data_IF_328450837918
#
_entry.id   IF_328450837918
#
_cell.length_a   1.000
_cell.length_b   1.000
_cell.length_c   1.000
_cell.angle_alpha   90.00
_cell.angle_beta   90.00
_cell.angle_gamma   90.00
#
_symmetry.space_group_name_H-M   'P 1'
#
loop_
_entity.id
_entity.type
_entity.pdbx_description
1 polymer ?
#
# COMPACT_ATOMS: atom_id res chain seq x y z
N UNK A 1 41.03 -1.57 77.94
CA UNK A 1 40.34 -2.84 77.41
C UNK A 1 39.29 -3.00 78.15
N UNK A 2 38.38 -2.02 77.11
CA UNK A 2 36.97 -1.54 77.60
C UNK A 2 35.65 -2.86 77.05
N UNK A 3 35.28 -3.43 77.61
CA UNK A 3 34.05 -4.14 76.93
C UNK A 3 33.37 -3.58 76.56
N UNK A 4 32.60 -4.27 75.54
CA UNK A 4 31.13 -3.36 74.63
C UNK A 4 30.02 -3.19 75.64
N UNK A 5 29.20 -2.40 75.50
CA UNK A 5 28.37 -1.78 76.03
C UNK A 5 26.81 -2.99 75.93
N UNK A 6 25.76 -3.53 76.75
CA UNK A 6 24.65 -4.63 76.00
C UNK A 6 23.70 -3.79 75.93
N UNK A 7 23.79 -2.88 75.45
CA UNK A 7 22.61 -1.22 75.19
C UNK A 7 22.00 -0.96 74.56
N UNK A 8 22.62 -1.05 73.19
CA UNK A 8 22.56 -0.16 72.24
C UNK A 8 21.18 -0.86 71.60
N UNK A 9 20.17 0.73 70.88
CA UNK A 9 18.92 0.30 71.16
C UNK A 9 19.57 -0.20 68.81
N UNK A 10 18.51 -1.58 68.61
CA UNK A 10 18.53 -1.93 67.24
C UNK A 10 18.29 -0.80 65.92
N UNK A 11 19.16 -0.49 65.30
CA UNK A 11 19.30 0.61 64.37
C UNK A 11 18.01 -0.22 63.33
N UNK A 12 17.14 1.27 63.01
CA UNK A 12 15.94 0.76 61.79
C UNK A 12 16.54 0.32 60.53
N UNK A 13 16.29 -1.56 60.09
CA UNK A 13 16.99 -2.15 59.30
C UNK A 13 16.35 -1.83 58.10
N UNK A 14 16.43 -0.32 57.31
CA UNK A 14 15.64 -0.42 56.09
C UNK A 14 15.66 -1.07 55.12
N UNK A 15 14.90 -2.24 55.56
CA UNK A 15 14.27 -3.17 54.14
C UNK A 15 14.30 -2.68 52.85
N UNK A 16 15.24 -2.95 52.02
CA UNK A 16 15.02 -2.76 50.66
C UNK A 16 14.02 -3.70 50.14
N UNK A 17 12.64 -2.77 49.49
CA UNK A 17 11.21 -3.39 49.14
C UNK A 17 11.76 -4.55 48.13
N UNK A 18 10.79 -5.23 49.48
CA UNK A 18 10.58 -7.12 48.35
C UNK A 18 9.35 -6.79 47.89
N UNK A 19 9.82 -6.25 46.69
CA UNK A 19 8.90 -6.49 45.15
C UNK A 19 8.34 -7.84 45.52
N UNK A 20 7.33 -8.13 45.56
CA UNK A 20 6.64 -8.83 45.87
C UNK A 20 6.58 -9.81 44.43
N UNK A 21 6.57 -10.88 44.67
CA UNK A 21 6.25 -12.34 43.36
C UNK A 21 5.24 -11.44 42.20
N UNK A 22 4.16 -11.14 42.95
CA UNK A 22 3.22 -9.83 42.34
C UNK A 22 3.48 -9.04 41.61
N UNK A 23 4.16 -8.12 41.97
CA UNK A 23 4.51 -7.01 41.26
C UNK A 23 5.57 -7.31 40.18
N UNK A 24 6.44 -7.95 40.20
CA UNK A 24 7.74 -8.47 39.08
C UNK A 24 6.69 -9.20 38.04
N UNK A 25 5.74 -10.30 38.66
CA UNK A 25 4.57 -10.95 37.72
C UNK A 25 3.83 -9.94 36.75
N UNK A 26 3.34 -8.42 37.19
CA UNK A 26 2.44 -7.41 36.97
C UNK A 26 3.28 -6.59 35.76
N UNK A 27 4.94 -6.62 36.36
CA UNK A 27 5.55 -5.61 35.23
C UNK A 27 5.74 -6.82 34.03
N UNK A 28 5.80 -8.42 34.04
CA UNK A 28 6.19 -8.97 33.00
C UNK A 28 4.73 -9.19 32.00
N UNK A 29 3.98 -9.08 32.44
CA UNK A 29 2.14 -9.12 31.88
C UNK A 29 2.32 -7.27 31.25
N UNK A 30 2.46 -6.95 31.98
CA UNK A 30 2.68 -5.27 31.16
C UNK A 30 3.76 -5.11 30.40
N UNK A 31 4.77 -5.94 30.17
CA UNK A 31 5.53 -6.16 28.89
C UNK A 31 5.03 -6.79 28.08
N UNK A 32 4.80 -7.95 28.08
CA UNK A 32 4.21 -9.03 27.14
C UNK A 32 2.87 -8.20 26.19
N UNK A 33 2.00 -7.26 27.21
CA UNK A 33 0.81 -6.62 26.54
C UNK A 33 1.53 -5.58 26.00
N UNK A 34 2.21 -4.89 26.53
CA UNK A 34 3.10 -3.68 25.32
C UNK A 34 3.56 -4.41 23.98
N UNK A 35 4.18 -5.41 24.42
CA UNK A 35 4.71 -5.92 22.82
C UNK A 35 3.63 -6.68 21.73
N UNK A 36 2.14 -7.00 22.58
CA UNK A 36 1.31 -7.00 21.94
C UNK A 36 1.04 -6.38 20.86
N UNK A 37 0.35 -5.07 21.58
CA UNK A 37 -0.17 -3.98 21.01
C UNK A 37 1.29 -3.63 20.03
N UNK A 38 2.74 -3.06 20.56
CA UNK A 38 3.56 -2.46 19.56
C UNK A 38 3.55 -3.58 17.93
N UNK A 39 2.99 -5.21 17.99
CA UNK A 39 3.12 -5.90 17.20
C UNK A 39 2.04 -5.88 16.30
N UNK A 40 0.65 -5.53 17.17
CA UNK A 40 -0.86 -5.55 16.66
C UNK A 40 -0.87 -4.07 15.54
N UNK A 41 -0.12 -2.71 16.18
CA UNK A 41 0.68 -1.29 15.30
C UNK A 41 1.16 -1.89 14.30
N UNK A 42 2.53 -2.32 14.60
CA UNK A 42 3.35 -2.45 13.24
C UNK A 42 2.64 -3.63 12.59
N UNK A 43 2.03 -4.59 12.41
CA UNK A 43 1.31 -5.48 11.66
C UNK A 43 0.25 -4.76 10.82
N UNK A 44 -0.64 -3.45 11.67
CA UNK A 44 -1.26 -2.99 11.02
C UNK A 44 -0.91 -2.28 10.22
N UNK A 45 0.32 -1.28 10.37
CA UNK A 45 1.09 -0.53 9.41
C UNK A 45 1.58 -1.04 8.28
N UNK A 46 2.26 -2.31 8.78
CA UNK A 46 3.19 -3.12 7.35
C UNK A 46 1.44 -3.13 6.46
N UNK A 47 0.36 -4.05 7.19
CA UNK A 47 -0.55 -4.67 6.33
C UNK A 47 -1.28 -3.05 5.67
N UNK A 48 -1.18 -2.07 6.20
CA UNK A 48 -1.25 -0.75 5.27
C UNK A 48 -0.85 -0.69 4.59
N UNK A 49 0.48 -0.56 4.76
CA UNK A 49 1.34 -0.48 3.45
C UNK A 49 1.50 -1.20 2.39
N UNK A 50 1.25 -2.45 2.86
CA UNK A 50 1.16 -3.99 1.78
C UNK A 50 -0.23 -3.56 0.88
N UNK A 51 -1.13 -2.99 1.28
CA UNK A 51 -2.30 -2.91 0.62
C UNK A 51 -2.38 -1.73 -0.52
N UNK A 52 -1.43 -0.49 -0.08
CA UNK A 52 -0.93 0.38 -0.84
C UNK A 52 -0.03 -0.10 -1.67
N UNK A 53 0.75 -0.91 -1.56
CA UNK A 53 1.50 -1.71 -2.52
C UNK A 53 1.03 -2.65 -3.84
N UNK A 54 0.03 -2.69 -3.19
CA UNK A 54 -0.78 -3.92 -4.18
C UNK A 54 -1.52 -3.19 -5.05
N UNK A 55 -2.49 -2.16 -4.19
CA UNK A 55 -3.78 -1.24 -4.97
C UNK A 55 -3.15 -0.42 -6.26
N UNK A 56 -2.09 0.04 -6.38
CA UNK A 56 -1.15 0.42 -7.57
C UNK A 56 -0.97 0.00 -8.79
N UNK A 57 -0.55 -1.26 -8.45
CA UNK A 57 -0.20 -2.41 -9.23
C UNK A 57 -1.67 -2.58 -9.99
N UNK A 58 -2.09 -3.23 -9.12
CA UNK A 58 -3.66 -3.47 -10.12
C UNK A 58 -4.87 -2.59 -10.35
N UNK A 59 -4.79 -1.33 -10.09
CA UNK A 59 -5.50 -0.31 -10.29
C UNK A 59 -5.03 0.57 -11.27
N UNK A 60 -3.61 0.61 -11.58
CA UNK A 60 -3.01 1.79 -12.37
C UNK A 60 -2.49 1.04 -14.17
N UNK A 61 -1.74 -0.24 -14.09
CA UNK A 61 -1.30 -1.30 -14.67
C UNK A 61 -2.48 -1.63 -15.81
N UNK A 62 -3.67 -1.98 -15.47
CA UNK A 62 -4.53 -2.87 -15.87
C UNK A 62 -5.16 -1.91 -16.23
N UNK A 63 -5.65 -0.78 -16.04
CA UNK A 63 -6.81 0.02 -16.89
C UNK A 63 -5.44 1.18 -18.42
N UNK A 64 -4.44 1.21 -18.08
CA UNK A 64 -3.47 1.71 -19.00
C UNK A 64 -3.33 0.96 -20.12
N UNK A 65 -2.74 -0.51 -19.50
CA UNK A 65 -2.71 -1.28 -20.73
C UNK A 65 -4.08 -1.69 -21.92
N UNK A 66 -5.18 -1.93 -20.84
CA UNK A 66 -6.58 -1.77 -21.55
C UNK A 66 -6.63 -0.39 -22.70
N UNK A 67 -6.44 0.58 -22.30
CA UNK A 67 -6.22 1.70 -23.12
C UNK A 67 -5.20 2.02 -24.32
N UNK A 68 -4.25 1.41 -23.82
CA UNK A 68 -3.10 1.58 -24.98
C UNK A 68 -3.56 0.16 -25.75
N UNK A 69 -3.74 -1.20 -25.45
CA UNK A 69 -5.08 -1.60 -26.33
C UNK A 69 -6.02 -1.84 -27.31
N UNK A 70 -6.63 -0.69 -26.79
CA UNK A 70 -8.29 0.23 -27.23
C UNK A 70 -7.54 0.99 -28.37
N UNK A 71 -6.23 1.86 -28.49
CA UNK A 71 -5.45 2.94 -29.19
C UNK A 71 -5.22 2.00 -30.46
N UNK A 72 -4.21 0.97 -30.37
CA UNK A 72 -3.98 0.17 -30.99
C UNK A 72 -5.09 -0.27 -32.09
N UNK A 73 -6.38 -0.87 -31.25
CA UNK A 73 -7.28 -1.37 -32.47
C UNK A 73 -7.74 -0.16 -32.91
N UNK A 74 -7.91 0.95 -32.51
CA UNK A 74 -8.56 2.01 -33.30
C UNK A 74 -7.38 2.68 -34.59
N UNK A 75 -6.15 2.40 -34.57
CA UNK A 75 -5.64 2.30 -35.44
C UNK A 75 -5.37 1.51 -36.48
N UNK A 76 -5.22 0.24 -35.77
CA UNK A 76 -6.00 -1.22 -36.96
C UNK A 76 -6.80 -0.76 -38.08
N UNK A 77 -8.01 -0.08 -37.41
CA UNK A 77 -9.46 0.31 -37.90
C UNK A 77 -8.93 0.90 -38.93
N UNK A 78 -8.60 2.59 -38.50
CA UNK A 78 -8.14 3.33 -39.45
C UNK A 78 -7.23 2.65 -40.91
N UNK A 79 -5.97 1.59 -40.57
CA UNK A 79 -5.24 1.17 -41.72
C UNK A 79 -5.91 0.53 -42.32
N UNK A 80 -7.13 -0.15 -41.60
CA UNK A 80 -7.88 -1.28 -42.53
C UNK A 80 -8.98 -0.77 -43.39
N UNK A 81 -9.58 0.51 -42.90
CA UNK A 81 -10.31 1.54 -43.55
C UNK A 81 -10.04 2.11 -45.08
N UNK A 82 -8.76 2.75 -44.60
CA UNK A 82 -8.07 3.39 -45.65
C UNK A 82 -7.63 2.54 -46.67
N UNK A 83 -7.00 1.38 -46.08
CA UNK A 83 -6.73 0.20 -47.15
C UNK A 83 -7.82 -0.26 -47.86
N UNK A 84 -9.13 -0.53 -47.34
CA UNK A 84 -10.12 -1.04 -48.33
C UNK A 84 -10.66 0.07 -49.14
N UNK A 85 -10.96 1.49 -48.94
CA UNK A 85 -11.14 2.68 -49.38
C UNK A 85 -10.43 2.46 -51.32
N UNK A 86 -8.57 2.62 -50.64
CA UNK A 86 -8.14 2.73 -52.04
C UNK A 86 -7.56 1.31 -53.11
N UNK A 87 -8.26 -0.18 -52.60
CA UNK A 87 -8.62 -1.35 -53.23
C UNK A 87 -9.79 -0.59 -54.06
N UNK A 88 -10.74 -0.49 -53.86
CA UNK A 88 -12.44 -0.48 -53.98
C UNK A 88 -12.94 0.92 -54.54
N UNK A 89 -12.12 1.42 -54.20
CA UNK A 89 -12.90 3.29 -54.07
C UNK A 89 -14.63 3.31 -53.35
N UNK A 90 -15.00 2.28 -52.58
CA UNK A 90 -16.07 2.27 -51.84
C UNK A 90 -15.66 3.39 -50.51
N UNK A 91 -16.25 4.20 -50.63
CA UNK A 91 -16.85 5.29 -49.62
C UNK A 91 -16.86 5.01 -48.20
N UNK A 92 -18.22 3.62 -47.98
CA UNK A 92 -18.38 2.43 -47.40
C UNK A 92 -17.39 1.68 -46.88
N UNK A 93 -16.01 1.94 -47.00
CA UNK A 93 -15.43 1.33 -46.38
C UNK A 93 -14.54 2.29 -45.66
N UNK A 94 -14.83 3.31 -45.41
CA UNK A 94 -13.81 4.46 -44.40
C UNK A 94 -14.80 4.50 -43.16
N UNK A 95 -15.97 3.73 -43.15
CA UNK A 95 -16.52 3.88 -41.49
C UNK A 95 -15.41 2.85 -40.61
N UNK A 96 -14.80 2.38 -40.66
CA UNK A 96 -13.74 1.84 -39.48
C UNK A 96 -12.47 2.98 -39.35
N UNK A 97 -12.61 3.76 -40.60
CA UNK A 97 -11.87 4.96 -40.12
C UNK A 97 -11.91 6.05 -39.29
N UNK A 98 -13.44 6.19 -39.57
CA UNK A 98 -13.73 7.68 -38.62
C UNK A 98 -14.23 7.07 -37.39
N UNK A 99 -14.85 6.11 -37.33
CA UNK A 99 -14.41 5.11 -36.00
C UNK A 99 -13.34 5.01 -35.05
N UNK A 100 -12.66 4.38 -36.29
CA UNK A 100 -10.62 4.36 -35.26
C UNK A 100 -10.71 5.83 -34.40
N UNK A 101 -10.62 7.14 -35.44
CA UNK A 101 -10.32 8.55 -35.34
C UNK A 101 -11.05 8.84 -34.01
N UNK A 102 -12.27 8.52 -33.73
CA UNK A 102 -12.91 8.70 -32.68
C UNK A 102 -12.40 8.56 -30.93
N UNK A 103 -12.08 7.05 -31.10
CA UNK A 103 -11.54 6.25 -30.65
C UNK A 103 -10.00 6.49 -29.75
N UNK A 104 -9.29 6.66 -31.16
CA UNK A 104 -7.75 7.20 -30.73
C UNK A 104 -7.97 8.53 -30.01
N UNK A 105 -8.88 9.42 -30.23
CA UNK A 105 -9.05 10.30 -29.24
C UNK A 105 -9.40 10.34 -27.86
N UNK A 106 -10.25 9.33 -27.60
CA UNK A 106 -10.90 9.15 -26.92
C UNK A 106 -9.93 8.27 -25.70
N UNK A 107 -9.00 7.51 -25.98
CA UNK A 107 -8.04 6.98 -25.43
C UNK A 107 -7.08 7.47 -24.91
N UNK A 108 -6.43 8.64 -25.94
CA UNK A 108 -5.43 9.42 -25.73
C UNK A 108 -5.73 10.66 -24.84
N UNK A 109 -7.14 10.80 -24.50
CA UNK A 109 -7.45 11.89 -23.33
C UNK A 109 -7.29 11.22 -21.91
N UNK A 110 -8.13 9.93 -22.12
CA UNK A 110 -7.72 8.59 -21.05
C UNK A 110 -6.40 9.03 -20.53
N UNK A 111 -5.30 8.19 -21.48
CA UNK A 111 -3.93 8.22 -21.01
C UNK A 111 -3.25 9.46 -20.82
N UNK A 112 -3.81 10.63 -20.97
CA UNK A 112 -3.27 11.93 -20.41
C UNK A 112 -3.62 12.04 -19.43
N UNK A 113 -5.04 11.93 -18.76
CA UNK A 113 -5.44 12.15 -17.61
C UNK A 113 -4.86 11.33 -16.54
N UNK A 114 -4.69 9.79 -16.88
CA UNK A 114 -3.94 8.55 -16.09
C UNK A 114 -1.99 9.04 -15.46
N UNK A 115 -1.96 9.73 -17.04
CA UNK A 115 -0.43 10.15 -16.37
C UNK A 115 0.08 11.87 -15.81
N UNK A 116 -0.58 12.68 -16.34
CA UNK A 116 -0.93 14.16 -15.45
C UNK A 116 -1.12 14.00 -13.59
N UNK A 117 -2.24 12.57 -13.51
CA UNK A 117 -1.94 12.21 -12.16
C UNK A 117 -1.27 11.76 -11.37
N UNK A 118 0.26 11.75 -12.03
CA UNK A 118 1.71 12.00 -11.30
C UNK A 118 2.31 13.15 -10.42
#
# INVERSE_FOLDING_TARGET
MSAPDPTAPPTPRTGRTGLSLRAWFMSVLALLGVMVVVTAVVGAALLSNTTAAGDRLVDRIAPAQREALRLESALLDQETGVRGYLLTRDPKLLEPYERGLENERASSRRLETLLDDE
#
